data_IF_125956434491
#
_entry.id   IF_125956434491
#
_cell.length_a   1.000
_cell.length_b   1.000
_cell.length_c   1.000
_cell.angle_alpha   90.00
_cell.angle_beta   90.00
_cell.angle_gamma   90.00
#
_symmetry.space_group_name_H-M   'P 1'
#
loop_
_entity.id
_entity.type
_entity.pdbx_description
1 polymer ?
#
# COMPACT_ATOMS: atom_id res chain seq x y z
N UNK A 1 -8.73 -0.22 32.64
CA UNK A 1 -9.34 -0.41 31.90
C UNK A 1 -9.63 0.54 30.71
N UNK A 2 -8.55 0.54 29.68
CA UNK A 2 -8.94 1.53 29.06
C UNK A 2 -10.13 1.40 27.48
N UNK A 3 -10.76 2.08 27.68
CA UNK A 3 -12.22 1.95 26.74
C UNK A 3 -11.49 2.18 25.28
N UNK A 4 -11.23 1.36 24.15
CA UNK A 4 -11.27 1.72 23.08
C UNK A 4 -12.37 2.59 22.35
N UNK A 5 -11.86 3.40 22.04
CA UNK A 5 -12.91 4.46 21.03
C UNK A 5 -13.62 3.54 19.87
N UNK A 6 -14.84 3.47 20.17
CA UNK A 6 -15.99 2.29 18.67
C UNK A 6 -15.47 2.95 17.58
N UNK A 7 -14.57 3.70 17.27
CA UNK A 7 -14.19 4.24 16.06
C UNK A 7 -13.20 3.60 15.64
N UNK A 8 -12.26 2.73 16.40
CA UNK A 8 -11.00 1.80 16.28
C UNK A 8 -11.69 0.15 16.37
N UNK A 9 -13.14 0.12 16.21
CA UNK A 9 -13.52 -1.51 15.96
C UNK A 9 -13.51 -2.00 14.66
N UNK A 10 -13.83 -1.23 13.59
CA UNK A 10 -14.12 -1.16 12.01
C UNK A 10 -12.39 -1.86 11.51
N UNK A 11 -11.63 -1.30 11.26
CA UNK A 11 -10.42 -1.48 10.14
C UNK A 11 -9.45 -1.78 11.04
N UNK A 12 -9.21 -3.07 11.14
CA UNK A 12 -7.69 -3.72 11.64
C UNK A 12 -6.90 -3.95 11.15
N UNK A 13 -5.36 -3.94 10.82
CA UNK A 13 -4.55 -4.50 10.27
C UNK A 13 -4.70 -5.53 9.42
N UNK A 14 -5.31 -6.49 9.86
CA UNK A 14 -5.74 -8.01 9.49
C UNK A 14 -6.56 -7.88 8.21
N UNK A 15 -7.90 -7.35 8.78
CA UNK A 15 -9.13 -7.02 7.78
C UNK A 15 -8.48 -6.41 6.35
N UNK A 16 -7.86 -4.80 6.53
CA UNK A 16 -7.13 -4.04 5.86
C UNK A 16 -6.10 -5.31 4.65
N UNK A 17 -5.35 -6.09 5.50
CA UNK A 17 -4.20 -7.33 4.46
C UNK A 17 -5.42 -7.78 3.89
N UNK A 18 -6.28 -8.39 4.26
CA UNK A 18 -7.57 -9.35 3.49
C UNK A 18 -8.05 -8.98 2.53
N UNK A 19 -8.72 -7.76 3.29
CA UNK A 19 -9.45 -6.52 2.10
C UNK A 19 -8.28 -6.53 0.68
N UNK A 20 -7.20 -5.82 0.79
CA UNK A 20 -6.29 -5.39 -0.18
C UNK A 20 -5.69 -6.79 -1.05
N UNK A 21 -5.44 -7.87 -0.38
CA UNK A 21 -5.56 -8.98 -1.44
C UNK A 21 -6.28 -9.45 -1.92
N UNK A 22 -8.20 -9.18 -1.68
CA UNK A 22 -9.12 -9.45 -2.45
C UNK A 22 -9.34 -8.82 -3.55
N UNK A 23 -8.92 -7.20 -3.58
CA UNK A 23 -9.57 -6.03 -4.52
C UNK A 23 -7.84 -6.34 -5.18
N UNK A 24 -6.71 -6.75 -5.14
CA UNK A 24 -5.78 -6.72 -5.98
C UNK A 24 -5.95 -8.04 -7.15
N UNK A 25 -6.63 -9.19 -6.50
CA UNK A 25 -6.83 -10.24 -7.61
C UNK A 25 -7.97 -9.38 -8.93
N UNK A 26 -8.30 -8.53 -8.41
CA UNK A 26 -10.20 -8.71 -8.97
C UNK A 26 -9.71 -6.96 -9.93
N UNK A 27 -8.69 -6.42 -9.23
CA UNK A 27 -8.14 -5.16 -10.40
C UNK A 27 -8.20 -5.13 -11.38
N UNK A 28 -8.55 -4.51 -12.63
CA UNK A 28 -8.81 -4.69 -14.26
C UNK A 28 -7.33 -4.15 -14.49
N UNK A 29 -7.11 -4.84 -15.64
CA UNK A 29 -5.59 -4.39 -16.46
C UNK A 29 -5.98 -3.02 -17.04
N UNK A 30 -4.98 -2.33 -16.28
CA UNK A 30 -4.24 -0.42 -16.21
C UNK A 30 -5.03 0.10 -15.34
N UNK A 31 -5.42 -0.70 -14.14
CA UNK A 31 -5.76 0.04 -12.90
C UNK A 31 -4.82 0.49 -12.04
N UNK A 32 -4.55 1.73 -11.52
CA UNK A 32 -3.46 1.99 -10.97
C UNK A 32 -4.29 2.57 -9.31
N UNK A 33 -3.84 2.02 -8.28
CA UNK A 33 -4.19 2.16 -7.32
C UNK A 33 -3.19 2.79 -6.20
N UNK A 34 -2.99 3.69 -5.52
CA UNK A 34 -2.14 4.84 -4.39
C UNK A 34 -3.54 4.62 -3.21
N UNK A 35 -2.77 3.89 -2.19
CA UNK A 35 -2.97 3.65 -0.81
C UNK A 35 -1.72 4.48 0.29
N UNK A 36 -2.59 6.09 0.72
CA UNK A 36 -1.74 7.06 0.96
C UNK A 36 -2.13 7.30 2.70
N UNK A 37 -1.20 7.72 3.62
CA UNK A 37 -1.34 8.22 4.65
C UNK A 37 -2.92 10.23 4.41
N UNK A 38 -3.62 9.92 5.07
CA UNK A 38 -4.47 11.13 5.35
C UNK A 38 -3.85 12.48 5.24
N UNK A 39 -3.91 13.35 4.12
CA UNK A 39 -3.22 14.69 4.05
C UNK A 39 -3.38 15.34 5.05
N UNK A 40 -4.46 15.14 6.34
CA UNK A 40 -4.22 15.96 7.34
C UNK A 40 -2.83 15.70 8.43
N UNK A 41 -2.34 14.61 7.85
CA UNK A 41 -0.92 14.33 8.56
C UNK A 41 0.22 15.04 8.39
N UNK A 42 0.33 15.96 7.13
CA UNK A 42 1.48 16.25 6.39
C UNK A 42 2.45 15.65 6.36
N UNK A 43 2.37 14.26 6.16
CA UNK A 43 3.40 13.09 5.50
C UNK A 43 2.71 12.38 4.45
N UNK A 44 3.89 11.82 3.52
CA UNK A 44 3.75 11.20 2.29
C UNK A 44 4.08 9.90 2.41
N UNK A 45 3.35 9.19 3.58
CA UNK A 45 3.72 7.80 3.58
C UNK A 45 2.76 6.89 2.72
N UNK A 46 3.37 6.08 1.59
CA UNK A 46 2.29 5.33 0.42
C UNK A 46 2.66 4.06 0.02
N UNK A 47 1.91 3.58 -0.23
CA UNK A 47 2.25 2.28 -1.15
C UNK A 47 1.47 2.40 -2.22
N UNK A 48 1.79 1.95 -3.59
CA UNK A 48 1.14 2.06 -5.32
C UNK A 48 1.05 0.65 -5.35
N UNK A 49 -0.15 0.54 -6.23
CA UNK A 49 0.09 -0.88 -7.05
C UNK A 49 -0.20 -0.79 -8.69
N UNK A 50 0.25 -1.24 -9.70
CA UNK A 50 0.18 -1.09 -11.53
C UNK A 50 -0.50 -1.95 -11.37
N UNK A 51 -1.35 -2.47 -11.91
CA UNK A 51 -1.70 -3.57 -12.73
C UNK A 51 -1.83 -3.67 -14.25
N UNK A 52 -1.05 -4.51 -15.17
CA UNK A 52 -0.83 -4.52 -16.14
C UNK A 52 -1.65 -5.79 -16.50
N UNK A 53 -1.74 -6.36 -17.80
CA UNK A 53 -2.13 -7.63 -18.14
C UNK A 53 -1.74 -8.52 -17.47
N UNK A 54 -1.04 -9.02 -17.61
CA UNK A 54 -0.18 -10.00 -16.87
C UNK A 54 0.55 -9.64 -15.63
N UNK A 55 0.97 -8.43 -15.33
CA UNK A 55 2.02 -8.17 -14.32
C UNK A 55 1.10 -7.26 -13.15
N UNK A 56 1.68 -7.28 -12.06
CA UNK A 56 1.09 -6.30 -11.25
C UNK A 56 2.66 -5.94 -10.24
N UNK A 57 3.12 -4.32 -10.85
CA UNK A 57 4.22 -3.44 -10.25
C UNK A 57 3.33 -3.03 -8.83
N UNK A 58 4.39 -3.13 -7.85
CA UNK A 58 3.78 -2.21 -6.34
C UNK A 58 5.20 -1.98 -6.01
N UNK A 59 5.17 -0.50 -5.32
CA UNK A 59 5.79 0.66 -4.56
C UNK A 59 5.91 0.98 -3.48
N UNK A 60 6.36 0.61 -2.44
CA UNK A 60 6.30 1.61 -1.17
C UNK A 60 7.51 2.74 -1.25
N UNK A 61 6.73 3.61 -0.39
CA UNK A 61 8.01 4.95 -0.64
C UNK A 61 9.22 5.01 -0.12
N UNK A 62 10.03 5.48 -0.57
CA UNK A 62 11.44 5.14 0.18
C UNK A 62 11.85 6.72 1.07
N UNK A 63 12.78 6.40 1.78
CA UNK A 63 13.33 7.51 2.55
C UNK A 63 13.59 9.33 2.43
N UNK A 64 13.78 8.83 0.97
CA UNK A 64 14.36 10.08 -0.01
C UNK A 64 13.32 11.53 0.44
N UNK A 65 12.09 10.85 0.10
CA UNK A 65 11.13 12.06 -0.04
C UNK A 65 10.34 12.56 1.25
N UNK A 66 10.81 11.43 2.58
CA UNK A 66 10.00 11.78 3.88
C UNK A 66 10.79 12.70 4.49
N UNK A 67 9.74 13.37 5.31
CA UNK A 67 9.97 14.13 6.49
C UNK A 67 11.15 12.73 7.59
N UNK A 68 12.42 13.37 7.92
CA UNK A 68 13.17 12.27 8.88
C UNK A 68 13.26 11.87 9.92
N UNK A 69 11.60 12.65 10.75
CA UNK A 69 10.77 11.91 11.92
C UNK A 69 9.96 10.74 11.32
N UNK A 70 9.59 10.66 10.18
CA UNK A 70 9.12 9.73 9.62
C UNK A 70 9.44 8.35 8.60
N UNK A 71 10.56 8.74 8.42
CA UNK A 71 11.61 7.76 7.74
C UNK A 71 11.61 6.01 8.33
N UNK A 72 11.86 5.76 7.40
CA UNK A 72 11.77 4.07 7.28
C UNK A 72 13.07 3.72 8.67
N UNK A 73 14.12 4.48 7.84
CA UNK A 73 15.78 4.38 8.59
C UNK A 73 15.98 3.03 8.34
N UNK A 74 17.34 2.66 9.47
CA UNK A 74 18.13 1.25 8.79
C UNK A 74 17.16 0.27 9.34
N UNK A 75 16.20 0.03 10.35
CA UNK A 75 16.07 -1.00 10.91
C UNK A 75 13.97 -0.84 10.35
N UNK A 76 13.57 0.09 9.73
CA UNK A 76 12.26 -0.30 8.87
C UNK A 76 12.93 -0.49 7.33
N UNK A 77 14.20 0.17 6.81
CA UNK A 77 14.97 -0.57 6.17
C UNK A 77 14.72 -2.48 6.03
N UNK A 78 15.37 -2.70 7.45
CA UNK A 78 15.36 -4.25 7.09
C UNK A 78 14.00 -4.65 7.18
N UNK A 79 13.30 -4.59 7.81
CA UNK A 79 12.05 -4.82 7.87
C UNK A 79 11.19 -5.28 6.29
N UNK A 80 11.45 -4.34 5.85
CA UNK A 80 10.64 -3.81 4.54
C UNK A 80 11.87 -4.87 3.38
N UNK A 81 13.10 -5.32 3.32
CA UNK A 81 13.80 -6.50 2.94
C UNK A 81 13.42 -7.41 3.17
N UNK A 82 13.13 -7.51 4.57
CA UNK A 82 12.81 -9.23 5.15
C UNK A 82 11.65 -9.34 4.73
N UNK A 83 10.64 -8.63 4.29
CA UNK A 83 9.41 -8.93 3.59
C UNK A 83 9.41 -9.18 2.16
N UNK A 84 10.56 -8.82 1.67
CA UNK A 84 10.71 -9.28 0.13
C UNK A 84 10.74 -8.16 -1.11
N UNK A 85 10.44 -7.03 -0.01
CA UNK A 85 10.79 -5.86 -1.34
C UNK A 85 11.91 -5.64 -1.47
N UNK A 86 11.94 -5.17 -3.10
CA UNK A 86 13.89 -4.85 -3.80
C UNK A 86 14.14 -3.41 -3.07
N UNK A 87 15.28 -3.40 -3.34
CA UNK A 87 15.82 -2.19 -2.55
C UNK A 87 15.73 -1.08 -3.44
N UNK A 88 15.98 0.60 -3.13
CA UNK A 88 15.25 1.73 -4.04
C UNK A 88 16.82 1.80 -5.21
N UNK A 89 16.19 1.70 -6.44
CA UNK A 89 17.27 1.83 -7.14
C UNK A 89 18.06 2.88 -6.92
N UNK A 90 19.66 3.17 -7.20
CA UNK A 90 20.13 4.21 -7.16
C UNK A 90 20.11 4.91 -8.16
N UNK A 91 19.65 4.88 -9.74
CA UNK A 91 19.19 6.07 -10.66
C UNK A 91 17.77 5.63 -10.50
N UNK A 92 16.71 5.65 -10.27
CA UNK A 92 15.57 6.02 -10.23
C UNK A 92 15.36 7.12 -9.41
N UNK A 93 15.02 8.49 -9.82
CA UNK A 93 14.59 9.30 -9.54
C UNK A 93 13.32 9.32 -8.36
N UNK A 94 12.55 8.03 -7.95
CA UNK A 94 11.81 8.03 -7.18
C UNK A 94 12.34 7.03 -5.74
N UNK A 95 13.78 6.81 -5.76
CA UNK A 95 14.13 6.03 -4.80
C UNK A 95 13.09 5.13 -3.90
N UNK A 96 12.15 4.89 -4.23
CA UNK A 96 10.80 4.00 -3.87
C UNK A 96 11.47 2.18 -3.80
N UNK A 97 10.98 1.76 -3.09
CA UNK A 97 11.28 0.16 -3.19
C UNK A 97 10.14 -0.56 -4.11
N UNK A 98 10.27 -1.60 -4.65
CA UNK A 98 9.72 -2.05 -5.41
C UNK A 98 9.19 -3.45 -5.31
N UNK A 99 8.68 -4.32 -6.01
CA UNK A 99 8.10 -5.67 -6.29
C UNK A 99 7.41 -5.88 -7.41
N UNK A 100 7.51 -6.98 -7.93
CA UNK A 100 6.94 -7.49 -9.47
C UNK A 100 6.28 -8.66 -9.45
N UNK A 101 5.28 -8.72 -9.56
CA UNK A 101 4.62 -10.18 -9.88
C UNK A 101 4.29 -10.16 -10.83
N UNK A 102 4.48 -11.65 -11.64
CA UNK A 102 4.30 -11.68 -13.46
C UNK A 102 3.10 -12.96 -13.22
N UNK A 103 2.22 -13.15 -14.04
CA UNK A 103 1.64 -14.11 -13.54
C UNK A 103 0.95 -14.76 -12.38
N UNK A 104 0.98 -13.82 -11.49
CA UNK A 104 0.67 -14.07 -10.14
C UNK A 104 -0.82 -14.87 -9.77
N UNK A 105 -0.45 -15.71 -8.85
CA UNK A 105 -1.48 -16.43 -8.43
C UNK A 105 -2.25 -15.71 -7.06
N UNK A 106 -3.66 -15.61 -6.80
CA UNK A 106 -4.31 -15.51 -5.50
C UNK A 106 -3.11 -15.52 -4.18
N UNK A 107 -2.31 -16.69 -3.93
CA UNK A 107 -1.70 -17.25 -3.02
C UNK A 107 -0.45 -16.19 -2.78
N UNK A 108 0.22 -15.02 -4.17
CA UNK A 108 1.54 -14.44 -4.22
C UNK A 108 0.33 -12.75 -3.97
N UNK A 109 -0.82 -12.81 -4.10
CA UNK A 109 -1.28 -11.52 -3.79
C UNK A 109 -1.50 -11.02 -2.15
N UNK A 110 -2.22 -12.33 -1.54
CA UNK A 110 -2.04 -12.24 -0.70
C UNK A 110 -1.15 -11.80 0.11
N UNK A 111 0.45 -12.58 -0.22
CA UNK A 111 1.74 -11.98 0.08
C UNK A 111 2.20 -10.60 0.04
N UNK A 112 1.81 -10.02 -1.25
CA UNK A 112 1.58 -9.10 -1.21
C UNK A 112 1.43 -8.09 -0.58
N UNK A 113 -0.09 -8.45 -0.35
CA UNK A 113 -0.74 -7.40 0.83
C UNK A 113 -0.02 -7.70 2.04
N UNK A 114 0.40 -8.62 2.58
CA UNK A 114 1.00 -8.44 3.77
C UNK A 114 2.62 -7.76 3.87
N UNK A 115 3.18 -7.94 2.58
CA UNK A 115 4.04 -6.88 2.37
C UNK A 115 4.29 -5.73 2.46
N UNK A 116 2.87 -4.92 2.04
CA UNK A 116 2.41 -3.30 2.13
C UNK A 116 2.22 -3.44 3.41
N UNK A 117 1.70 -4.12 4.04
CA UNK A 117 1.16 -4.05 5.66
C UNK A 117 2.60 -4.16 6.75
N UNK A 118 3.14 -4.73 6.60
CA UNK A 118 4.78 -4.93 6.91
C UNK A 118 5.18 -3.44 6.78
N UNK A 119 5.44 -3.17 5.52
CA UNK A 119 6.22 -1.87 5.20
C UNK A 119 5.50 -0.51 5.51
N UNK A 120 3.80 -0.40 5.64
CA UNK A 120 2.72 0.39 6.52
C UNK A 120 3.18 0.66 7.79
N UNK A 121 2.50 -0.81 8.32
CA UNK A 121 2.36 -0.59 9.93
C UNK A 121 3.72 -0.67 10.95
N UNK A 122 4.93 -1.30 10.44
CA UNK A 122 5.61 -1.77 10.73
C UNK A 122 7.07 -0.79 11.06
N UNK A 123 7.10 -0.95 9.32
CA UNK A 123 8.82 0.04 9.33
C UNK A 123 8.02 1.48 9.11
N UNK A 124 7.11 1.95 8.61
CA UNK A 124 7.44 3.31 8.47
C UNK A 124 6.17 4.02 9.68
N UNK A 125 5.90 2.97 10.26
CA UNK A 125 5.18 3.39 12.13
C UNK A 125 3.92 4.11 11.87
N UNK A 126 3.03 3.61 10.97
CA UNK A 126 1.82 3.75 10.81
C UNK A 126 0.63 3.44 11.59
N UNK A 127 -0.17 3.95 12.43
CA UNK A 127 -0.77 3.10 13.99
C UNK A 127 -1.73 2.29 13.34
N UNK A 128 -2.77 2.95 12.36
CA UNK A 128 -3.85 2.04 11.98
C UNK A 128 -3.99 2.31 10.63
N UNK A 129 -4.58 1.42 9.99
CA UNK A 129 -5.58 1.54 8.52
C UNK A 129 -6.51 2.82 8.59
N UNK A 130 -7.12 3.22 9.57
CA UNK A 130 -7.90 4.53 9.67
C UNK A 130 -7.39 5.85 8.92
N UNK A 131 -5.67 5.64 9.24
CA UNK A 131 -4.93 6.63 8.79
C UNK A 131 -4.63 6.82 7.34
N UNK A 132 -5.10 5.72 7.00
CA UNK A 132 -4.87 5.81 5.62
C UNK A 132 -6.41 6.34 4.63
N UNK A 133 -6.15 6.49 3.37
CA UNK A 133 -6.87 7.22 1.42
C UNK A 133 -6.55 5.72 0.77
N UNK A 134 -7.40 5.93 0.10
CA UNK A 134 -7.25 5.74 -1.26
C UNK A 134 -7.84 6.08 -2.20
N UNK A 135 -6.73 6.19 -3.74
CA UNK A 135 -7.14 6.55 -4.63
C UNK A 135 -6.76 5.17 -5.89
N UNK A 136 -7.89 5.45 -7.06
CA UNK A 136 -7.97 4.85 -7.92
C UNK A 136 -8.44 5.32 -9.28
N UNK A 137 -7.28 5.10 -10.02
CA UNK A 137 -7.59 5.48 -11.41
C UNK A 137 -7.63 4.29 -12.66
N UNK A 138 -8.02 4.12 -14.14
CA UNK A 138 -7.36 3.59 -14.89
C UNK A 138 -7.07 4.20 -15.93
N UNK A 139 -5.81 3.88 -16.69
CA UNK A 139 -5.36 4.47 -17.26
C UNK A 139 -5.82 4.32 -19.06
N UNK A 140 -6.61 2.83 -18.80
CA UNK A 140 -7.23 2.54 -20.12
C UNK A 140 -8.60 3.17 -20.47
N UNK A 141 -9.01 3.40 -21.42
CA UNK A 141 -10.05 4.31 -21.56
C UNK A 141 -11.55 3.56 -21.09
N UNK A 142 -12.51 3.94 -21.21
CA UNK A 142 -13.77 2.83 -20.87
C UNK A 142 -14.61 2.07 -19.95
N UNK A 143 -13.06 2.31 -19.16
CA UNK A 143 -13.00 1.54 -17.80
C UNK A 143 -14.11 2.60 -16.23
N UNK A 144 -15.01 2.08 -15.65
CA UNK A 144 -16.20 2.65 -15.32
C UNK A 144 -15.72 3.12 -13.49
N UNK A 145 -16.16 4.09 -12.93
CA UNK A 145 -15.75 4.34 -11.74
C UNK A 145 -15.46 2.56 -10.85
N UNK A 146 -14.03 2.88 -10.56
CA UNK A 146 -13.72 1.54 -9.92
C UNK A 146 -14.07 1.88 -8.07
N UNK A 147 -13.83 1.26 -7.41
CA UNK A 147 -14.33 1.18 -5.88
C UNK A 147 -13.88 0.07 -4.93
N UNK A 148 -12.71 0.28 -4.39
CA UNK A 148 -12.19 -0.95 -3.36
C UNK A 148 -12.76 -1.03 -2.24
N UNK A 149 -13.74 -1.18 -2.01
CA UNK A 149 -14.75 -1.48 -0.95
C UNK A 149 -14.05 -2.42 0.00
N UNK A 150 -13.12 -3.51 -0.22
CA UNK A 150 -12.85 -4.34 0.89
C UNK A 150 -11.66 -3.97 1.80
N UNK A 151 -11.41 -2.84 1.03
CA UNK A 151 -10.29 -1.89 1.75
C UNK A 151 -10.76 -1.24 3.23
N UNK A 152 -12.16 -0.96 3.03
CA UNK A 152 -12.49 -0.63 4.39
C UNK A 152 -12.22 1.00 4.60
N UNK A 153 -11.43 1.41 3.20
CA UNK A 153 -10.99 3.22 3.55
C UNK A 153 -11.33 4.43 2.60
N UNK A 154 -11.16 5.24 3.26
CA UNK A 154 -12.00 6.56 2.25
C UNK A 154 -11.30 6.32 0.71
N UNK A 155 -12.32 6.84 -0.39
CA UNK A 155 -11.49 7.66 -1.75
C UNK A 155 -11.42 8.59 -1.60
N UNK A 156 -10.41 8.99 -1.95
CA UNK A 156 -10.01 10.66 -2.30
C UNK A 156 -10.16 10.38 -3.76
N UNK A 157 -9.95 11.91 -4.48
CA UNK A 157 -10.03 12.26 -5.61
C UNK A 157 -8.61 12.33 -6.50
#
# INVERSE_FOLDING_TARGET
MNDKNPHDAGNTWEKFTTGLAEELVDLPDGSVVVIRETADSGHNRFVQFVREEERTYAELVGDSYLDPAVRAGEEGARLIRAAGWRDPDADDSSRNWQFELVLATTAEYRALAGMAVTGLRDALRLPSPSALTYQIWNEKPGVGSLDLYALGLRRTE
#
